data_IF_778422374696
#
_entry.id   IF_778422374696
#
_cell.length_a   1.000
_cell.length_b   1.000
_cell.length_c   1.000
_cell.angle_alpha   90.00
_cell.angle_beta   90.00
_cell.angle_gamma   90.00
#
_symmetry.space_group_name_H-M   'P 1'
#
loop_
_entity.id
_entity.type
_entity.pdbx_description
1 polymer ?
#
# COMPACT_ATOMS: atom_id res chain seq x y z
N UNK A 1 3.27 27.37 4.76
CA UNK A 1 3.23 26.42 5.06
C UNK A 1 4.71 25.50 4.71
N UNK A 2 5.51 24.98 5.33
CA UNK A 2 6.85 24.39 4.65
C UNK A 2 7.00 23.14 4.30
N UNK A 3 6.24 23.28 2.73
CA UNK A 3 6.45 21.79 1.96
C UNK A 3 7.29 21.08 2.55
N UNK A 4 8.25 20.78 2.52
CA UNK A 4 9.05 19.58 3.24
C UNK A 4 9.01 19.21 4.51
N UNK A 5 8.31 20.06 5.65
CA UNK A 5 7.71 19.63 6.45
C UNK A 5 6.61 18.98 6.57
N UNK A 6 5.54 19.33 5.77
CA UNK A 6 4.05 18.63 5.39
C UNK A 6 4.69 17.27 5.12
N UNK A 7 5.39 17.07 4.13
CA UNK A 7 5.97 15.75 3.59
C UNK A 7 6.99 14.96 4.39
N UNK A 8 7.71 15.36 5.37
CA UNK A 8 8.09 14.97 6.87
C UNK A 8 6.73 14.29 7.33
N UNK A 9 5.96 14.79 7.96
CA UNK A 9 4.79 14.85 8.56
C UNK A 9 4.02 13.34 7.82
N UNK A 10 3.88 13.62 6.95
CA UNK A 10 2.82 12.82 6.41
C UNK A 10 3.59 11.31 6.06
N UNK A 11 5.01 11.46 5.47
CA UNK A 11 5.80 10.03 5.73
C UNK A 11 5.80 9.44 6.97
N UNK A 12 6.26 10.24 8.32
CA UNK A 12 6.17 9.61 10.02
C UNK A 12 4.86 9.48 9.95
N UNK A 13 3.58 9.91 9.86
CA UNK A 13 2.36 9.21 9.86
C UNK A 13 2.61 8.00 9.29
N UNK A 14 2.37 8.04 8.06
CA UNK A 14 2.00 6.68 7.16
C UNK A 14 3.25 5.59 7.57
N UNK A 15 5.08 5.99 7.83
CA UNK A 15 4.96 4.51 8.19
C UNK A 15 4.71 4.32 9.80
N UNK A 16 4.68 5.25 10.71
CA UNK A 16 4.29 4.62 12.19
C UNK A 16 2.42 3.77 11.70
N UNK A 17 1.82 4.10 11.27
CA UNK A 17 0.47 3.06 11.00
C UNK A 17 1.06 2.07 9.85
N UNK A 18 1.70 2.02 8.81
CA UNK A 18 2.39 0.71 8.22
C UNK A 18 3.16 0.02 9.07
N UNK A 19 4.11 0.25 9.43
CA UNK A 19 5.10 -0.76 10.17
C UNK A 19 4.84 -1.02 11.40
N UNK A 20 3.44 -0.95 12.13
CA UNK A 20 3.27 -1.31 13.54
C UNK A 20 2.93 -2.81 13.00
N UNK A 21 2.92 -3.51 14.86
CA UNK A 21 2.40 -5.08 14.37
C UNK A 21 0.41 -4.86 14.50
N UNK A 22 0.05 -5.88 13.73
CA UNK A 22 -1.71 -5.76 13.55
C UNK A 22 -2.14 -5.49 15.17
N UNK A 23 -1.55 -6.29 16.27
CA UNK A 23 -1.96 -5.85 17.63
C UNK A 23 -1.76 -4.57 17.72
N UNK A 24 -1.00 -4.07 17.54
CA UNK A 24 -0.46 -2.14 18.20
C UNK A 24 -1.52 -1.19 17.50
N UNK A 25 -1.89 -1.69 16.17
CA UNK A 25 -2.51 -1.23 15.26
C UNK A 25 -3.66 -1.46 15.60
N UNK A 26 -4.35 -2.52 16.05
CA UNK A 26 -6.28 -2.39 17.21
C UNK A 26 -6.15 -1.77 18.25
N UNK A 27 -5.11 -1.29 19.05
CA UNK A 27 -4.72 -0.24 20.63
C UNK A 27 -4.83 0.68 19.85
N UNK A 28 -4.27 0.94 18.73
CA UNK A 28 -4.31 2.51 18.19
C UNK A 28 -5.66 2.89 17.47
N UNK A 29 -6.11 1.83 16.57
CA UNK A 29 -7.23 2.23 16.18
C UNK A 29 -8.28 2.23 16.97
N UNK A 30 -8.67 1.32 18.05
CA UNK A 30 -9.33 1.42 19.35
C UNK A 30 -9.02 2.89 20.01
N UNK A 31 -7.93 3.42 20.37
CA UNK A 31 -7.81 4.63 20.81
C UNK A 31 -7.80 5.87 20.63
N UNK A 32 -8.08 5.90 18.76
CA UNK A 32 -8.10 7.05 17.95
C UNK A 32 -9.18 7.03 17.21
N UNK A 33 -9.81 5.78 17.00
CA UNK A 33 -11.45 5.83 16.40
C UNK A 33 -12.05 5.51 16.89
N UNK A 34 -12.39 4.98 18.21
CA UNK A 34 -13.26 4.39 19.26
C UNK A 34 -14.44 5.78 19.50
N UNK A 35 -15.26 5.38 20.26
CA UNK A 35 -16.36 6.02 20.72
C UNK A 35 -16.19 7.69 21.46
N UNK A 36 -14.96 7.59 21.69
CA UNK A 36 -14.32 8.71 21.90
C UNK A 36 -13.31 9.17 21.26
N UNK A 37 -12.82 8.61 20.23
CA UNK A 37 -11.49 8.86 19.34
C UNK A 37 -11.21 10.36 18.88
N UNK A 38 -10.13 10.94 18.92
CA UNK A 38 -9.35 12.16 18.83
C UNK A 38 -9.75 12.18 16.83
N UNK A 39 -9.07 11.28 16.31
CA UNK A 39 -9.41 11.16 14.75
C UNK A 39 -10.83 10.93 14.63
N UNK A 40 -11.57 10.55 15.31
CA UNK A 40 -13.30 9.91 15.09
C UNK A 40 -13.76 11.36 14.33
N UNK A 41 -13.15 12.72 15.18
CA UNK A 41 -14.02 13.85 14.45
C UNK A 41 -13.40 14.07 12.98
N UNK A 42 -12.16 13.90 12.38
CA UNK A 42 -11.46 13.71 11.09
C UNK A 42 -12.66 12.83 10.45
N UNK A 43 -12.75 11.92 10.55
CA UNK A 43 -13.60 11.00 9.52
C UNK A 43 -15.18 11.45 10.15
N UNK A 44 -15.73 12.18 10.65
CA UNK A 44 -16.77 12.69 10.71
C UNK A 44 -17.35 13.65 10.28
N UNK A 45 -16.32 15.34 10.33
CA UNK A 45 -16.14 16.59 9.41
C UNK A 45 -16.25 16.66 8.23
N UNK A 46 -15.70 15.45 7.28
CA UNK A 46 -15.36 15.37 6.29
C UNK A 46 -16.86 14.77 5.47
N UNK A 47 -17.51 16.02 4.84
CA UNK A 47 -18.62 15.20 3.93
C UNK A 47 -18.16 15.12 2.56
N UNK A 48 -18.91 14.58 1.27
CA UNK A 48 -18.08 13.70 0.45
C UNK A 48 -17.31 14.55 0.03
N UNK A 49 -16.44 15.36 -0.62
CA UNK A 49 -16.07 16.32 -1.46
C UNK A 49 -15.58 15.49 -2.78
N UNK A 50 -14.95 14.54 -2.47
CA UNK A 50 -14.14 14.13 -3.76
C UNK A 50 -14.57 13.61 -4.43
N UNK A 51 -16.60 12.71 -4.51
CA UNK A 51 -17.03 12.47 -5.50
C UNK A 51 -18.23 13.31 -5.49
N UNK A 52 -18.48 14.00 -5.04
CA UNK A 52 -20.12 15.07 -5.08
C UNK A 52 -19.50 16.77 -5.80
N UNK A 53 -18.33 16.85 -5.49
CA UNK A 53 -17.58 18.38 -6.17
C UNK A 53 -17.77 18.74 -7.49
N UNK A 54 -18.62 17.96 -8.12
CA UNK A 54 -18.51 18.37 -10.02
C UNK A 54 -20.55 18.12 -10.20
N UNK A 55 -21.07 18.11 -9.06
CA UNK A 55 -22.41 18.42 -9.60
C UNK A 55 -22.51 20.35 -9.49
N UNK A 56 -22.82 20.64 -10.67
CA UNK A 56 -22.93 22.50 -10.97
C UNK A 56 -23.57 23.20 -9.64
N UNK A 57 -23.17 23.00 -9.12
CA UNK A 57 -23.49 24.22 -8.18
C UNK A 57 -22.80 24.87 -6.65
N UNK A 58 -22.69 26.18 -7.24
CA UNK A 58 -21.73 27.39 -6.72
C UNK A 58 -21.22 26.52 -4.80
N UNK A 59 -20.37 26.28 -4.47
CA UNK A 59 -19.90 26.07 -3.28
C UNK A 59 -20.31 27.06 -2.35
N UNK A 60 -21.10 26.31 -1.27
CA UNK A 60 -20.89 26.80 -0.20
C UNK A 60 -19.69 27.03 0.37
N UNK A 61 -19.10 28.93 1.02
CA UNK A 61 -17.75 28.98 1.50
C UNK A 61 -17.58 27.98 2.73
N UNK A 62 -17.47 26.68 2.41
CA UNK A 62 -17.79 25.74 4.21
C UNK A 62 -16.07 25.98 4.58
N UNK A 63 -16.72 26.51 5.96
CA UNK A 63 -15.59 26.77 6.76
C UNK A 63 -15.27 25.35 7.48
N UNK A 64 -13.98 25.16 6.57
CA UNK A 64 -13.21 23.73 7.33
C UNK A 64 -11.65 24.34 8.19
N UNK A 65 -12.15 25.33 8.67
CA UNK A 65 -11.00 25.59 10.10
C UNK A 65 -10.55 24.46 10.67
N UNK A 66 -9.52 23.65 10.09
CA UNK A 66 -8.43 23.00 10.76
C UNK A 66 -7.73 21.48 11.30
N UNK A 67 -8.03 20.94 10.28
CA UNK A 67 -7.65 19.67 10.12
C UNK A 67 -7.07 19.25 8.52
N UNK A 68 -5.82 19.71 8.52
CA UNK A 68 -4.88 19.60 7.31
C UNK A 68 -4.50 17.93 7.22
N UNK A 69 -5.21 17.12 7.05
CA UNK A 69 -4.53 16.16 7.10
C UNK A 69 -5.02 15.36 5.53
N UNK A 70 -4.29 15.19 4.74
CA UNK A 70 -4.02 14.40 3.32
C UNK A 70 -5.66 13.30 3.25
N UNK A 71 -6.32 13.18 2.42
CA UNK A 71 -7.47 12.21 2.43
C UNK A 71 -6.31 10.43 2.14
N UNK A 72 -5.53 10.61 1.02
CA UNK A 72 -4.73 9.88 1.28
C UNK A 72 -3.64 8.72 2.12
N UNK A 73 -3.57 9.36 3.18
CA UNK A 73 -2.96 9.34 4.46
C UNK A 73 -3.75 8.49 5.05
N UNK A 74 -5.87 9.01 5.22
CA UNK A 74 -6.75 8.63 5.51
C UNK A 74 -7.17 6.95 5.22
N UNK A 75 -7.06 7.37 4.07
CA UNK A 75 -7.24 6.04 3.11
C UNK A 75 -6.54 4.77 3.34
N UNK A 76 -4.86 5.17 3.68
CA UNK A 76 -3.73 4.57 4.60
C UNK A 76 -4.05 3.49 5.75
N UNK A 77 -3.76 4.77 6.24
CA UNK A 77 -4.72 4.13 7.77
C UNK A 77 -5.71 3.45 7.80
N UNK A 78 -6.69 3.95 7.41
CA UNK A 78 -7.84 3.06 6.89
C UNK A 78 -7.86 1.38 6.81
N UNK A 79 -6.68 2.03 5.57
CA UNK A 79 -6.21 -0.03 4.66
C UNK A 79 -5.28 -0.36 5.73
N UNK A 80 -4.61 -0.16 6.75
CA UNK A 80 -3.76 -0.51 7.59
C UNK A 80 -4.88 -1.32 9.27
N UNK A 81 -5.66 -0.33 9.54
CA UNK A 81 -6.91 -0.90 9.71
C UNK A 81 -7.69 -2.47 9.78
N UNK A 82 -7.73 -2.50 8.47
CA UNK A 82 -8.84 -3.18 7.82
C UNK A 82 -7.67 -4.93 7.63
N UNK A 83 -6.59 -4.58 7.51
CA UNK A 83 -5.06 -5.12 7.30
C UNK A 83 -5.08 -6.06 8.50
N UNK A 84 -5.16 -4.97 9.77
CA UNK A 84 -5.08 -5.57 10.94
C UNK A 84 -6.36 -6.02 11.73
N UNK A 85 -7.48 -5.65 11.04
CA UNK A 85 -8.88 -6.48 11.75
C UNK A 85 -8.92 -8.27 11.26
N UNK A 86 -8.43 -8.17 9.65
CA UNK A 86 -8.43 -9.48 8.94
C UNK A 86 -7.58 -10.53 9.44
N UNK A 87 -6.21 -10.09 10.10
CA UNK A 87 -4.96 -10.69 10.49
C UNK A 87 -4.77 -11.38 11.72
N UNK A 88 -6.11 -10.88 12.70
CA UNK A 88 -6.59 -10.48 13.78
C UNK A 88 -7.74 -11.50 14.46
N UNK A 89 -8.52 -11.73 13.33
CA UNK A 89 -10.11 -12.03 13.63
C UNK A 89 -10.64 -11.03 14.37
N UNK A 90 -10.24 -10.28 14.36
CA UNK A 90 -11.01 -8.91 15.42
C UNK A 90 -12.19 -8.42 14.85
N UNK A 91 -13.30 -8.23 15.11
CA UNK A 91 -14.40 -7.18 14.66
C UNK A 91 -14.71 -6.17 15.09
N UNK A 92 -14.45 -4.79 14.18
CA UNK A 92 -15.14 -3.45 14.69
C UNK A 92 -16.60 -2.99 14.79
N UNK A 93 -17.53 -2.28 15.59
CA UNK A 93 -18.50 -2.10 15.97
C UNK A 93 -18.75 -1.21 14.56
N UNK A 94 -19.68 -2.04 13.78
CA UNK A 94 -20.31 -1.77 12.52
C UNK A 94 -20.30 -0.13 12.47
N UNK A 95 -20.69 0.72 13.78
CA UNK A 95 -21.02 1.96 13.24
C UNK A 95 -20.00 2.80 13.62
N UNK A 96 -18.48 2.01 13.78
CA UNK A 96 -17.39 3.25 13.55
C UNK A 96 -17.15 2.58 11.81
N UNK A 97 -17.00 1.42 11.68
CA UNK A 97 -16.87 1.03 10.16
C UNK A 97 -17.23 1.93 9.51
N UNK A 98 -18.74 2.15 9.32
CA UNK A 98 -19.84 3.05 8.72
C UNK A 98 -19.28 4.37 8.97
N UNK A 99 -18.51 4.98 9.95
CA UNK A 99 -18.24 6.32 9.64
C UNK A 99 -17.18 6.78 9.02
N UNK A 100 -15.87 5.73 9.52
CA UNK A 100 -14.26 5.87 8.73
C UNK A 100 -14.70 5.33 7.16
N UNK A 101 -16.20 4.87 6.62
CA UNK A 101 -15.96 4.23 5.43
C UNK A 101 -16.82 5.28 4.80
N UNK A 102 -17.82 6.04 5.36
CA UNK A 102 -18.73 7.11 4.76
C UNK A 102 -17.94 8.08 3.46
N UNK A 103 -17.05 8.32 3.54
CA UNK A 103 -16.11 9.22 2.92
C UNK A 103 -15.54 8.82 1.60
N UNK A 104 -15.00 7.69 1.80
CA UNK A 104 -14.36 6.91 0.89
C UNK A 104 -15.26 5.85 -0.36
N UNK A 105 -14.77 6.28 -1.81
CA UNK A 105 -14.98 5.02 -2.31
C UNK A 105 -13.98 4.06 -2.58
N UNK A 106 -14.45 2.72 -2.40
CA UNK A 106 -12.92 1.72 -2.56
C UNK A 106 -13.40 1.21 -3.71
N UNK A 107 -11.83 1.01 -4.61
CA UNK A 107 -11.83 -0.40 -5.69
C UNK A 107 -12.52 -1.63 -5.25
N UNK A 108 -13.07 -2.11 -6.28
CA UNK A 108 -13.72 -3.57 -6.37
C UNK A 108 -12.41 -4.47 -5.89
N UNK A 109 -11.31 -4.07 -6.45
CA UNK A 109 -10.23 -5.22 -5.25
C UNK A 109 -10.44 -5.13 -4.28
N UNK A 110 -10.04 -3.29 -3.82
CA UNK A 110 -10.34 -3.84 -2.33
C UNK A 110 -11.27 -4.18 -1.55
N UNK A 111 -12.53 -4.06 -2.16
CA UNK A 111 -13.58 -4.43 -1.39
C UNK A 111 -14.14 -6.33 -1.51
N UNK A 112 -13.22 -7.09 -2.62
CA UNK A 112 -12.80 -8.38 -2.60
C UNK A 112 -12.44 -8.34 -1.36
N UNK A 113 -10.76 -7.89 -1.11
CA UNK A 113 -10.41 -8.64 0.05
C UNK A 113 -10.71 -8.37 1.41
N UNK A 114 -11.64 -7.24 1.71
CA UNK A 114 -12.26 -6.86 2.88
C UNK A 114 -13.79 -6.25 2.75
N UNK A 115 -14.50 -7.11 2.35
CA UNK A 115 -16.05 -6.82 1.95
C UNK A 115 -16.40 -7.14 3.76
N UNK A 116 -16.25 -7.82 4.35
CA UNK A 116 -16.93 -8.09 5.75
C UNK A 116 -17.01 -6.57 6.73
N UNK A 117 -15.84 -5.81 6.01
CA UNK A 117 -15.45 -4.56 6.72
C UNK A 117 -15.89 -3.47 5.69
N UNK A 118 -15.86 -3.45 4.85
CA UNK A 118 -16.32 -1.99 3.86
C UNK A 118 -17.79 -2.09 4.13
N UNK A 119 -18.45 -1.72 5.34
CA UNK A 119 -20.14 -2.03 4.92
C UNK A 119 -20.28 -0.11 4.93
N UNK A 120 -20.85 0.21 4.28
CA UNK A 120 -21.75 1.32 3.83
C UNK A 120 -21.04 2.35 3.51
N UNK A 121 -19.86 2.44 2.75
CA UNK A 121 -19.21 2.68 1.48
C UNK A 121 -19.87 2.53 0.31
N UNK A 122 -19.47 3.24 -0.74
CA UNK A 122 -19.30 3.40 -2.60
C UNK A 122 -18.17 2.71 -2.51
N UNK A 123 -18.72 1.47 -3.26
CA UNK A 123 -17.47 0.60 -4.29
C UNK A 123 -17.60 0.64 -5.98
N UNK A 124 -16.39 1.42 -6.24
CA UNK A 124 -15.78 1.83 -7.50
C UNK A 124 -15.75 0.30 -8.23
N UNK A 125 -16.40 -0.02 -9.31
CA UNK A 125 -16.19 -0.86 -10.32
C UNK A 125 -16.23 -0.67 -11.30
N UNK A 126 -16.21 0.18 -11.84
CA UNK A 126 -15.46 0.92 -12.87
C UNK A 126 -16.35 1.36 -14.23
N UNK A 127 -17.93 1.34 -13.31
CA UNK A 127 -19.30 1.50 -14.33
C UNK A 127 -19.27 2.92 -15.01
N UNK A 128 -19.53 2.89 -16.13
CA UNK A 128 -19.54 4.15 -16.82
C UNK A 128 -20.49 5.58 -16.91
N UNK A 129 -20.55 5.51 -15.37
CA UNK A 129 -21.29 6.98 -14.92
C UNK A 129 -20.18 7.85 -14.68
N UNK A 130 -19.07 7.41 -14.39
CA UNK A 130 -17.30 7.85 -14.39
C UNK A 130 -16.67 7.72 -15.37
N UNK A 131 -17.24 7.42 -16.28
CA UNK A 131 -16.48 8.09 -17.70
C UNK A 131 -17.01 8.90 -18.58
N UNK A 132 -18.23 9.29 -17.99
CA UNK A 132 -18.75 10.33 -18.67
C UNK A 132 -18.09 12.03 -17.63
N UNK A 133 -17.96 11.78 -16.53
CA UNK A 133 -17.47 12.70 -15.73
C UNK A 133 -15.84 13.21 -16.25
N UNK A 134 -14.96 11.94 -16.61
CA UNK A 134 -13.96 12.07 -16.78
C UNK A 134 -13.74 12.74 -18.54
N UNK A 135 -14.50 12.14 -19.06
CA UNK A 135 -14.46 12.80 -20.59
C UNK A 135 -14.70 14.45 -20.38
N UNK A 136 -15.68 15.11 -19.88
CA UNK A 136 -16.00 16.27 -19.24
C UNK A 136 -14.43 16.66 -18.55
N UNK A 137 -14.20 16.14 -17.77
CA UNK A 137 -12.77 16.75 -17.11
C UNK A 137 -11.70 16.88 -18.25
N UNK A 138 -11.56 15.74 -19.30
CA UNK A 138 -10.86 15.85 -19.83
C UNK A 138 -10.93 17.04 -20.75
N UNK A 139 -12.04 17.26 -21.63
CA UNK A 139 -12.76 18.32 -22.12
C UNK A 139 -12.46 19.63 -21.99
N UNK A 140 -12.39 19.72 -20.32
CA UNK A 140 -12.44 20.82 -19.35
C UNK A 140 -10.61 21.16 -20.01
N UNK A 141 -9.95 20.36 -19.46
CA UNK A 141 -8.57 20.18 -19.59
C UNK A 141 -7.94 20.93 -21.00
N UNK A 142 -8.04 19.71 -22.16
CA UNK A 142 -8.18 20.35 -23.38
C UNK A 142 -8.44 21.49 -23.52
N UNK A 143 -9.50 22.13 -23.20
CA UNK A 143 -9.82 23.80 -23.89
C UNK A 143 -8.75 24.35 -23.11
N UNK A 144 -8.38 24.41 -21.44
CA UNK A 144 -8.10 25.45 -21.01
C UNK A 144 -6.64 25.52 -21.24
N UNK A 145 -5.88 24.26 -21.43
CA UNK A 145 -4.51 23.75 -22.32
C UNK A 145 -4.39 24.29 -23.57
N UNK A 146 -5.34 24.82 -24.63
CA UNK A 146 -5.55 25.80 -25.84
C UNK A 146 -5.65 27.09 -25.68
N UNK A 147 -6.11 27.24 -24.81
CA UNK A 147 -6.50 28.78 -23.93
C UNK A 147 -5.02 29.34 -22.95
N UNK A 148 -4.29 28.91 -22.53
CA UNK A 148 -3.21 28.78 -22.35
C UNK A 148 -1.92 29.05 -23.59
N UNK A 149 -2.19 27.86 -24.23
CA UNK A 149 -1.39 28.19 -25.31
C UNK A 149 -1.27 29.45 -26.28
N UNK A 150 -2.59 29.64 -26.53
CA UNK A 150 -2.83 31.05 -27.23
C UNK A 150 -2.70 32.49 -26.44
N UNK A 151 -2.74 32.02 -25.06
CA UNK A 151 -2.23 33.26 -24.51
C UNK A 151 -0.57 33.62 -24.34
N UNK A 152 0.10 32.42 -24.34
CA UNK A 152 1.83 32.53 -24.27
C UNK A 152 1.94 32.91 -25.35
N UNK A 153 1.31 32.17 -26.82
CA UNK A 153 1.90 32.47 -28.34
C UNK A 153 1.47 34.39 -28.36
N UNK A 154 0.25 34.69 -27.98
CA UNK A 154 0.17 36.14 -28.53
C UNK A 154 0.62 37.24 -26.99
N UNK A 155 0.90 36.99 -25.75
CA UNK A 155 2.00 37.50 -24.97
C UNK A 155 2.84 37.34 -24.48
N UNK A 156 3.47 36.56 -24.97
CA UNK A 156 4.55 35.22 -24.69
C UNK A 156 5.14 35.45 -22.92
N UNK A 157 6.54 36.83 -22.49
CA UNK A 157 6.83 36.78 -21.29
C UNK A 157 6.13 37.59 -20.22
N UNK A 158 4.69 38.44 -21.12
CA UNK A 158 3.61 38.78 -20.07
C UNK A 158 2.71 38.12 -20.24
N UNK A 159 2.49 36.65 -21.00
CA UNK A 159 1.12 36.24 -20.06
C UNK A 159 1.26 35.63 -18.93
N UNK A 160 1.90 36.42 -17.92
CA UNK A 160 1.90 35.81 -16.43
C UNK A 160 0.40 35.94 -15.36
N UNK A 161 0.19 37.32 -15.72
CA UNK A 161 -1.41 37.96 -14.97
C UNK A 161 -2.61 36.88 -15.77
N UNK A 162 -2.28 36.73 -17.02
CA UNK A 162 -3.47 36.17 -17.46
C UNK A 162 -3.63 34.64 -16.98
N UNK A 163 -2.68 34.17 -17.31
CA UNK A 163 -2.35 32.59 -16.64
C UNK A 163 -2.59 32.15 -15.48
N UNK A 164 -2.52 33.39 -14.48
CA UNK A 164 -2.60 33.39 -13.09
C UNK A 164 -4.61 33.13 -12.47
N UNK A 165 -5.06 33.96 -14.04
CA UNK A 165 -6.65 33.99 -13.70
C UNK A 165 -7.07 32.91 -14.20
N UNK A 166 -6.40 31.98 -15.00
CA UNK A 166 -6.67 30.49 -15.84
C UNK A 166 -6.94 29.58 -13.96
N UNK A 167 -5.60 29.42 -13.14
CA UNK A 167 -5.71 28.54 -12.07
C UNK A 167 -6.50 29.09 -10.72
N UNK A 168 -7.22 29.48 -11.02
CA UNK A 168 -8.57 30.21 -9.78
C UNK A 168 -8.71 29.19 -8.85
N UNK A 169 -9.20 29.15 -7.93
CA UNK A 169 -9.71 28.12 -7.04
C UNK A 169 -9.80 26.48 -7.63
N UNK A 170 -10.84 25.78 -8.54
CA UNK A 170 -11.31 24.60 -8.54
C UNK A 170 -10.11 24.20 -9.76
N UNK A 171 -9.66 25.14 -10.28
CA UNK A 171 -8.74 24.65 -11.44
C UNK A 171 -6.96 24.21 -10.66
N UNK A 172 -7.27 24.96 -9.21
CA UNK A 172 -5.51 24.40 -8.81
C UNK A 172 -5.31 23.16 -8.44
N UNK A 173 -6.68 22.09 -8.67
CA UNK A 173 -6.56 20.29 -8.38
C UNK A 173 -6.27 19.85 -9.59
N UNK A 174 -6.48 20.52 -10.56
CA UNK A 174 -6.22 20.28 -11.81
C UNK A 174 -4.96 20.14 -12.72
N UNK A 175 -4.02 21.22 -11.40
CA UNK A 175 -2.81 22.00 -12.36
C UNK A 175 -1.65 21.12 -12.85
N UNK A 176 -1.60 19.92 -12.32
CA UNK A 176 -0.42 18.96 -12.86
C UNK A 176 -0.79 18.01 -14.33
N UNK A 177 -2.27 18.02 -14.84
CA UNK A 177 -2.57 17.61 -15.40
C UNK A 177 -2.88 18.44 -16.98
N UNK A 178 -2.97 19.97 -16.41
CA UNK A 178 -2.34 21.31 -17.80
C UNK A 178 -1.11 21.11 -17.86
N UNK A 179 -0.52 21.29 -16.55
CA UNK A 179 1.33 21.00 -16.72
C UNK A 179 1.40 20.12 -17.61
N UNK A 180 1.51 18.55 -17.42
CA UNK A 180 1.31 17.64 -18.51
C UNK A 180 1.20 17.71 -19.88
N UNK A 181 0.03 18.11 -19.83
CA UNK A 181 -0.65 18.08 -21.09
C UNK A 181 0.52 19.22 -21.76
N UNK A 182 0.64 20.54 -21.92
CA UNK A 182 1.59 21.74 -21.79
C UNK A 182 2.81 20.93 -22.28
N UNK A 183 3.46 20.43 -21.30
CA UNK A 183 4.70 19.97 -21.69
C UNK A 183 4.83 18.32 -22.67
N UNK A 184 3.79 17.59 -23.08
CA UNK A 184 3.80 17.13 -24.23
C UNK A 184 3.35 17.46 -25.19
N UNK A 185 2.90 18.38 -25.49
CA UNK A 185 2.55 19.32 -26.67
C UNK A 185 3.74 20.03 -26.46
N UNK A 186 3.83 21.31 -26.01
CA UNK A 186 4.89 22.26 -26.29
C UNK A 186 6.54 22.06 -26.32
N UNK A 187 6.83 20.60 -25.73
CA UNK A 187 8.24 20.39 -24.81
C UNK A 187 8.87 21.48 -24.27
N UNK A 188 8.15 22.49 -23.58
CA UNK A 188 8.40 23.70 -22.89
C UNK A 188 6.93 24.32 -21.67
N UNK A 189 8.11 24.91 -20.63
CA UNK A 189 7.42 25.26 -19.58
C UNK A 189 7.37 26.66 -19.59
N UNK A 190 6.23 27.19 -19.70
CA UNK A 190 5.96 28.73 -19.53
C UNK A 190 6.84 29.20 -17.66
N UNK A 191 7.66 30.25 -17.46
CA UNK A 191 8.28 30.30 -16.54
C UNK A 191 7.55 30.42 -15.06
N UNK A 192 6.30 31.19 -15.69
CA UNK A 192 5.27 31.53 -14.44
C UNK A 192 4.62 30.03 -13.96
N UNK A 193 4.93 29.18 -14.30
CA UNK A 193 4.14 27.96 -14.31
C UNK A 193 5.85 27.27 -12.87
N UNK A 194 6.91 27.46 -13.52
CA UNK A 194 8.19 27.00 -12.87
C UNK A 194 7.84 28.09 -11.34
N UNK A 195 7.15 29.32 -11.19
CA UNK A 195 7.56 29.83 -10.00
C UNK A 195 6.28 29.32 -9.46
N UNK A 196 5.43 28.49 -9.39
CA UNK A 196 5.00 27.76 -8.16
C UNK A 196 5.50 26.66 -7.45
N UNK A 197 6.23 26.67 -6.26
CA UNK A 197 7.11 26.27 -5.37
C UNK A 197 7.31 24.22 -5.82
N UNK A 198 5.84 24.42 -5.38
CA UNK A 198 5.59 22.29 -5.27
C UNK A 198 5.06 22.07 -6.81
N UNK A 199 4.49 22.71 -7.75
CA UNK A 199 4.95 22.68 -8.91
C UNK A 199 5.85 22.45 -9.58
N UNK A 200 6.97 23.05 -9.29
CA UNK A 200 8.13 23.27 -10.14
C UNK A 200 9.10 21.74 -9.53
N UNK A 201 8.97 21.69 -8.38
CA UNK A 201 9.19 20.02 -8.24
C UNK A 201 8.66 18.87 -8.39
N UNK A 202 7.22 19.18 -8.45
CA UNK A 202 6.41 17.62 -9.29
C UNK A 202 6.94 17.77 -10.81
N UNK A 203 7.00 19.13 -11.39
CA UNK A 203 7.49 19.00 -12.99
C UNK A 203 8.96 18.23 -12.92
N UNK A 204 9.62 18.46 -12.12
CA UNK A 204 11.16 18.38 -12.15
C UNK A 204 10.82 16.67 -12.32
N UNK A 205 10.47 15.92 -11.58
CA UNK A 205 10.05 14.37 -11.05
C UNK A 205 9.04 14.18 -12.34
N UNK A 206 8.46 14.84 -12.71
CA UNK A 206 7.17 14.09 -14.23
C UNK A 206 8.56 14.33 -15.65
N UNK A 207 9.23 15.63 -15.41
CA UNK A 207 10.24 15.29 -16.65
C UNK A 207 10.85 14.22 -16.74
N UNK A 208 11.57 13.53 -15.52
CA UNK A 208 12.37 12.75 -15.84
C UNK A 208 11.39 11.09 -16.27
N UNK A 209 10.43 11.09 -15.81
CA UNK A 209 9.63 9.92 -16.18
C UNK A 209 9.15 10.27 -17.50
N UNK A 210 8.26 11.06 -18.46
CA UNK A 210 7.93 11.22 -19.69
C UNK A 210 8.59 11.52 -21.22
N UNK A 211 10.06 11.29 -20.58
CA UNK A 211 11.05 11.03 -22.16
C UNK A 211 11.28 9.34 -22.20
N UNK A 212 10.80 8.69 -21.70
CA UNK A 212 11.49 7.26 -21.42
C UNK A 212 10.34 6.07 -21.27
N UNK A 213 9.40 6.60 -21.52
CA UNK A 213 8.67 5.66 -20.94
C UNK A 213 9.00 4.51 -20.20
N UNK A 214 9.73 4.68 -19.36
CA UNK A 214 10.35 3.44 -18.25
C UNK A 214 10.37 4.54 -16.63
N UNK A 215 10.33 3.79 -16.09
CA UNK A 215 10.73 4.07 -15.13
C UNK A 215 12.60 3.76 -14.92
N UNK A 216 13.28 4.83 -15.71
CA UNK A 216 14.36 4.52 -15.78
C UNK A 216 15.16 4.46 -14.75
N UNK A 217 16.36 3.25 -14.36
CA UNK A 217 17.08 2.83 -13.02
C UNK A 217 18.08 3.73 -13.13
N UNK A 218 17.84 4.93 -13.00
CA UNK A 218 19.21 5.97 -13.29
C UNK A 218 18.92 7.27 -11.99
N UNK A 219 19.37 7.17 -10.64
CA UNK A 219 20.38 7.72 -10.16
C UNK A 219 20.82 7.19 -8.43
N UNK A 220 21.24 7.18 -7.95
CA UNK A 220 21.30 7.02 -6.51
C UNK A 220 20.73 8.44 -5.82
N UNK A 221 20.65 9.10 -6.75
CA UNK A 221 19.71 10.48 -5.79
C UNK A 221 18.52 10.27 -6.19
N UNK A 222 17.59 9.92 -6.77
CA UNK A 222 16.19 8.54 -7.04
C UNK A 222 16.18 7.99 -5.70
N UNK A 223 17.17 7.05 -5.23
CA UNK A 223 17.10 6.08 -4.22
C UNK A 223 17.21 6.62 -3.39
N UNK A 224 18.18 7.85 -3.14
CA UNK A 224 18.31 8.43 -1.82
C UNK A 224 17.04 9.31 -1.54
N UNK A 225 16.37 9.83 -2.34
CA UNK A 225 14.86 10.00 -2.05
C UNK A 225 13.79 9.17 -2.07
N UNK A 226 13.86 7.84 -2.37
CA UNK A 226 13.08 7.22 -2.42
C UNK A 226 13.09 6.62 -0.83
N UNK A 227 14.31 6.76 -0.05
CA UNK A 227 14.55 6.34 1.13
C UNK A 227 13.66 7.24 2.38
N UNK A 228 13.19 8.16 1.82
CA UNK A 228 11.76 9.44 2.62
C UNK A 228 10.39 8.53 2.02
N UNK A 229 10.24 7.90 0.77
CA UNK A 229 9.17 6.96 0.50
C UNK A 229 8.95 5.94 0.72
N UNK A 230 9.66 4.58 1.72
CA UNK A 230 9.39 3.70 1.68
C UNK A 230 8.23 3.29 2.27
N UNK A 231 7.29 4.10 2.56
CA UNK A 231 6.06 3.08 3.24
C UNK A 231 5.43 3.80 1.91
N UNK A 232 6.04 4.21 0.88
CA UNK A 232 4.90 4.37 -0.72
C UNK A 232 5.08 2.88 -1.33
N UNK A 233 6.44 2.73 -1.34
CA UNK A 233 6.46 0.97 -1.84
C UNK A 233 5.68 0.31 -1.48
N UNK A 234 5.40 -0.10 -0.17
CA UNK A 234 4.93 -0.61 0.05
C UNK A 234 3.38 -1.06 -0.24
N UNK A 235 3.25 0.35 -0.38
CA UNK A 235 1.08 0.38 -0.72
C UNK A 235 1.46 0.32 -2.10
N UNK A 236 2.28 0.77 -3.12
CA UNK A 236 2.89 0.11 -4.20
C UNK A 236 3.13 -0.96 -4.59
N UNK A 237 3.65 -2.07 -3.81
CA UNK A 237 3.55 -3.46 -4.55
C UNK A 237 2.44 -4.22 -3.51
N UNK A 238 1.90 -3.68 -2.88
CA UNK A 238 0.44 -4.19 -2.34
C UNK A 238 -0.78 -3.92 -3.31
N UNK A 239 -0.81 -2.55 -3.96
CA UNK A 239 -1.65 -2.43 -5.16
C UNK A 239 -1.87 -3.11 -6.53
N UNK A 240 -0.49 -3.52 -6.56
CA UNK A 240 0.00 -3.87 -7.81
C UNK A 240 -0.18 -6.01 -7.61
N UNK A 241 -0.09 -6.12 -6.42
CA UNK A 241 -0.47 -7.44 -5.85
C UNK A 241 -2.26 -7.66 -6.37
N UNK A 242 -2.58 -6.62 -5.40
CA UNK A 242 -4.17 -7.16 -5.26
C UNK A 242 -4.89 -6.26 -6.62
N UNK A 243 -4.44 -6.19 -7.70
CA UNK A 243 -4.49 -5.45 -9.07
C UNK A 243 -4.42 -6.45 -10.20
N UNK A 244 -3.60 -7.81 -9.36
CA UNK A 244 -3.04 -8.90 -10.54
C UNK A 244 -2.60 -8.28 -12.02
N UNK A 245 -1.46 -6.64 -11.77
CA UNK A 245 -1.20 -6.60 -13.10
C UNK A 245 -0.06 -7.55 -13.70
N UNK A 246 0.33 -7.44 -15.08
CA UNK A 246 0.90 -8.25 -16.02
C UNK A 246 2.06 -8.45 -15.19
N UNK A 247 2.70 -10.00 -15.47
CA UNK A 247 3.96 -10.15 -14.68
C UNK A 247 5.02 -9.57 -15.15
N UNK A 248 5.13 -9.21 -16.64
CA UNK A 248 6.02 -8.38 -16.72
C UNK A 248 6.63 -7.09 -16.17
N UNK A 249 5.41 -6.22 -15.94
CA UNK A 249 5.16 -5.05 -14.84
C UNK A 249 5.43 -5.16 -13.42
N UNK A 250 4.92 -6.11 -13.59
CA UNK A 250 5.41 -6.88 -11.54
C UNK A 250 6.71 -6.88 -11.16
N UNK A 251 7.06 -7.68 -12.09
CA UNK A 251 8.53 -8.26 -12.19
C UNK A 251 9.70 -6.80 -12.28
N UNK A 252 9.12 -5.90 -13.38
CA UNK A 252 9.73 -4.40 -13.19
C UNK A 252 9.96 -3.33 -11.77
N UNK A 253 8.85 -4.02 -11.20
CA UNK A 253 8.53 -3.12 -10.15
C UNK A 253 9.53 -3.76 -9.11
N UNK A 254 9.60 -4.83 -9.05
CA UNK A 254 10.54 -5.62 -8.10
C UNK A 254 11.62 -5.36 -8.20
N UNK A 255 12.12 -5.41 -9.43
CA UNK A 255 13.72 -4.94 -9.98
C UNK A 255 13.92 -3.78 -9.49
N UNK A 256 12.75 -2.45 -9.61
CA UNK A 256 13.29 -1.01 -9.14
C UNK A 256 13.44 -1.17 -7.28
N UNK A 257 12.45 -1.86 -6.79
CA UNK A 257 11.81 -1.67 -4.88
C UNK A 257 12.64 -2.40 -4.80
N UNK A 258 13.06 -3.38 -5.30
CA UNK A 258 13.37 -4.81 -4.31
C UNK A 258 14.88 -4.22 -3.11
N UNK A 259 15.79 -3.28 -4.00
CA UNK A 259 16.77 -2.89 -2.82
C UNK A 259 15.89 -1.91 -1.79
N UNK A 260 15.00 -1.23 -2.04
CA UNK A 260 14.47 -0.74 -0.19
C UNK A 260 14.48 -1.83 1.17
N UNK A 261 13.79 -2.79 0.38
CA UNK A 261 13.71 -3.71 1.35
C UNK A 261 15.06 -4.36 2.17
N UNK A 262 16.22 -3.79 1.75
CA UNK A 262 17.65 -4.23 2.74
C UNK A 262 17.73 -3.41 3.81
N UNK A 263 17.17 -1.97 4.11
CA UNK A 263 16.72 -1.00 5.05
C UNK A 263 15.31 -1.15 5.67
N UNK A 264 14.08 -1.90 5.17
CA UNK A 264 12.89 -2.01 5.68
C UNK A 264 13.03 -1.86 7.08
N UNK A 265 12.00 -1.96 7.78
CA UNK A 265 12.25 -2.20 9.65
C UNK A 265 11.52 -3.26 9.91
N UNK A 266 10.95 -3.67 8.71
CA UNK A 266 9.99 -5.33 9.18
C UNK A 266 9.37 -6.06 7.74
N UNK A 267 10.33 -6.60 7.47
CA UNK A 267 10.05 -6.97 5.91
C UNK A 267 9.42 -8.22 5.89
N UNK A 268 9.78 -9.17 6.88
CA UNK A 268 8.96 -10.19 7.10
C UNK A 268 7.59 -10.11 7.59
N UNK A 269 7.19 -8.96 8.46
CA UNK A 269 5.85 -8.85 8.82
C UNK A 269 4.99 -8.32 7.64
N UNK A 270 6.01 -7.31 6.94
CA UNK A 270 5.06 -6.79 5.27
C UNK A 270 4.90 -8.08 4.83
N UNK A 271 5.72 -9.15 4.05
CA UNK A 271 5.40 -9.92 3.54
C UNK A 271 4.37 -11.32 3.82
N UNK A 272 4.42 -11.20 5.59
CA UNK A 272 3.39 -12.32 5.29
C UNK A 272 1.89 -11.64 5.83
N UNK A 273 1.79 -9.91 6.16
CA UNK A 273 0.68 -9.04 6.53
C UNK A 273 0.13 -9.60 4.50
N UNK A 274 0.88 -9.27 3.48
CA UNK A 274 0.62 -8.96 2.29
C UNK A 274 0.10 -10.73 1.44
N UNK A 275 0.31 -11.42 1.59
CA UNK A 275 0.40 -12.68 1.70
C UNK A 275 -1.12 -13.36 2.59
N UNK A 276 -0.88 -13.04 3.83
CA UNK A 276 -2.39 -13.50 4.77
C UNK A 276 -3.76 -12.64 3.98
N UNK A 277 -3.40 -11.17 3.58
CA UNK A 277 -4.50 -10.61 3.11
C UNK A 277 -5.28 -11.18 1.96
N UNK A 278 -4.22 -11.23 1.18
CA UNK A 278 -4.49 -11.85 -0.14
C UNK A 278 -4.17 -12.93 -0.70
N UNK A 279 -4.38 -13.90 0.31
CA UNK A 279 -4.69 -15.76 0.46
C UNK A 279 -5.47 -16.47 -0.65
N UNK A 280 -6.60 -15.88 -1.11
CA UNK A 280 -7.46 -15.76 -1.85
C UNK A 280 -6.93 -15.55 -3.43
N UNK A 281 -6.33 -14.40 -3.60
CA UNK A 281 -5.72 -14.29 -5.00
C UNK A 281 -4.57 -14.33 -5.49
N UNK A 282 -3.63 -14.16 -4.40
CA UNK A 282 -2.23 -14.38 -4.77
C UNK A 282 -1.46 -15.56 -3.92
N UNK A 283 -2.03 -16.12 -2.84
CA UNK A 283 -1.68 -17.00 -2.30
C UNK A 283 -1.32 -18.14 -3.27
N UNK A 284 0.10 -19.06 -3.02
CA UNK A 284 -0.16 -20.66 -3.42
C UNK A 284 0.11 -20.33 -4.89
N UNK A 285 0.61 -19.25 -5.59
CA UNK A 285 0.90 -18.82 -7.00
C UNK A 285 2.39 -18.65 -7.09
N UNK A 286 2.77 -18.69 -8.24
CA UNK A 286 4.77 -18.33 -8.65
C UNK A 286 4.70 -17.18 -8.45
N UNK A 287 3.25 -16.17 -8.23
CA UNK A 287 4.20 -14.19 -8.29
C UNK A 287 4.31 -13.97 -6.55
N UNK A 288 3.56 -14.85 -5.66
CA UNK A 288 3.55 -15.15 -4.57
C UNK A 288 5.21 -15.54 -3.77
N UNK A 289 5.70 -16.82 -4.96
CA UNK A 289 7.16 -17.02 -4.38
C UNK A 289 7.82 -16.26 -4.94
N UNK A 290 7.71 -15.06 -5.94
CA UNK A 290 8.62 -14.09 -7.16
C UNK A 290 8.82 -13.34 -5.46
N UNK A 291 7.43 -12.78 -4.96
CA UNK A 291 7.52 -11.96 -4.07
C UNK A 291 8.67 -11.87 -2.98
N UNK A 292 8.47 -13.03 -2.58
CA UNK A 292 8.96 -13.36 -1.32
C UNK A 292 10.44 -13.81 -1.25
N UNK A 293 10.58 -14.20 -2.73
CA UNK A 293 12.00 -14.44 -3.26
C UNK A 293 13.17 -13.49 -2.80
N UNK A 294 12.00 -12.59 -4.18
CA UNK A 294 13.38 -10.63 -4.25
C UNK A 294 13.38 -9.93 -3.06
N UNK A 295 12.48 -9.88 -1.98
CA UNK A 295 12.24 -9.39 -0.51
C UNK A 295 13.63 -10.02 0.06
N UNK A 296 13.67 -11.30 0.18
CA UNK A 296 14.59 -12.23 0.74
C UNK A 296 15.68 -12.05 0.40
N UNK A 297 15.86 -12.36 -0.72
CA UNK A 297 17.83 -11.56 -1.29
C UNK A 297 17.95 -10.56 -0.93
N UNK A 298 17.30 -9.73 -0.43
CA UNK A 298 17.75 -8.36 -0.11
C UNK A 298 18.26 -8.89 1.58
N UNK A 299 17.76 -9.00 2.20
CA UNK A 299 18.00 -9.43 3.35
C UNK A 299 18.99 -10.67 3.45
N UNK A 300 19.94 -11.59 2.25
CA UNK A 300 20.87 -12.44 3.04
C UNK A 300 21.82 -11.98 3.41
N UNK A 301 22.30 -10.62 2.93
CA UNK A 301 23.90 -10.06 3.89
C UNK A 301 23.22 -9.74 5.14
N UNK A 302 22.24 -9.38 5.74
CA UNK A 302 22.00 -8.36 7.05
C UNK A 302 21.18 -9.49 8.01
N UNK A 303 21.12 -10.32 7.73
CA UNK A 303 19.51 -11.83 8.44
C UNK A 303 20.60 -13.44 8.09
N UNK A 304 21.33 -13.34 7.10
CA UNK A 304 21.72 -14.72 6.61
C UNK A 304 20.90 -15.24 5.45
N UNK A 305 21.44 -16.12 4.67
CA UNK A 305 20.81 -16.56 3.65
C UNK A 305 19.51 -17.49 3.94
N UNK A 306 19.59 -17.97 4.79
CA UNK A 306 18.63 -19.14 5.72
C UNK A 306 17.70 -18.52 7.03
N UNK A 307 17.94 -17.49 7.30
CA UNK A 307 17.11 -16.72 8.57
C UNK A 307 15.81 -16.61 8.59
N UNK A 308 15.15 -16.03 7.20
CA UNK A 308 13.54 -16.61 6.90
C UNK A 308 13.11 -17.26 6.66
N UNK A 309 14.03 -18.11 5.32
CA UNK A 309 13.11 -19.30 4.56
C UNK A 309 13.95 -20.57 4.42
N UNK A 310 13.80 -21.31 4.44
CA UNK A 310 14.19 -22.56 4.31
C UNK A 310 14.69 -23.04 3.01
N UNK A 311 15.83 -23.74 2.89
CA UNK A 311 16.95 -24.29 1.71
C UNK A 311 15.53 -25.08 0.78
N UNK A 312 14.88 -25.82 1.12
CA UNK A 312 13.68 -26.23 0.23
C UNK A 312 12.45 -25.68 -0.15
N UNK A 313 12.71 -24.18 0.19
CA UNK A 313 11.51 -23.45 -0.35
C UNK A 313 12.42 -22.89 -1.44
N UNK A 314 13.75 -22.26 -0.94
CA UNK A 314 14.55 -21.41 -1.97
C UNK A 314 15.09 -22.31 -3.07
N UNK A 315 15.25 -23.43 -3.02
CA UNK A 315 15.38 -24.42 -3.95
C UNK A 315 14.12 -25.59 -4.77
N UNK A 316 13.13 -25.54 -4.52
CA UNK A 316 12.33 -25.73 -5.41
C UNK A 316 10.73 -25.71 -4.90
N UNK A 317 10.40 -24.79 -3.84
CA UNK A 317 9.50 -24.42 -3.49
C UNK A 317 8.49 -25.58 -2.81
N UNK A 318 9.18 -26.50 -2.42
CA UNK A 318 8.75 -27.76 -1.45
C UNK A 318 8.56 -28.55 -2.25
N UNK A 319 8.44 -28.75 -3.61
CA UNK A 319 7.96 -29.16 -4.72
C UNK A 319 8.36 -30.53 -4.88
N UNK A 320 9.65 -31.30 -4.28
CA UNK A 320 10.64 -32.17 -3.68
C UNK A 320 9.36 -33.21 -2.68
N UNK A 321 9.14 -32.62 -1.38
CA UNK A 321 8.73 -33.05 -0.61
C UNK A 321 7.23 -33.48 -0.36
N UNK A 322 6.95 -34.59 0.24
CA UNK A 322 5.24 -34.60 0.56
C UNK A 322 5.32 -33.21 1.20
N UNK A 323 4.02 -33.16 1.24
CA UNK A 323 3.00 -32.12 2.07
C UNK A 323 3.28 -32.42 3.58
N UNK A 324 3.07 -34.06 3.89
CA UNK A 324 3.59 -33.79 5.39
C UNK A 324 5.09 -33.63 5.67
N UNK A 325 5.82 -33.92 4.83
CA UNK A 325 7.30 -33.86 5.50
C UNK A 325 7.83 -32.40 5.06
N UNK A 326 7.16 -31.59 4.64
CA UNK A 326 7.27 -30.21 4.64
C UNK A 326 6.94 -29.17 5.70
N UNK A 327 5.37 -29.60 6.29
CA UNK A 327 5.10 -29.28 6.99
C UNK A 327 5.51 -29.25 8.14
N UNK A 328 6.13 -30.75 7.96
CA UNK A 328 7.40 -31.13 9.77
C UNK A 328 8.33 -30.17 9.57
N UNK A 329 9.59 -30.11 8.57
CA UNK A 329 9.85 -29.09 8.59
C UNK A 329 9.96 -28.31 9.13
N UNK A 330 8.52 -27.40 8.86
CA UNK A 330 8.52 -25.88 9.37
C UNK A 330 7.92 -25.65 11.08
N UNK A 331 7.27 -27.04 10.98
CA UNK A 331 6.93 -27.33 13.02
C UNK A 331 8.41 -27.39 13.80
N UNK A 332 9.29 -28.17 13.25
CA UNK A 332 10.25 -28.40 14.05
C UNK A 332 11.27 -27.78 13.94
N UNK A 333 11.13 -26.53 12.83
CA UNK A 333 12.32 -25.09 13.06
C UNK A 333 11.56 -24.06 14.28
N UNK A 334 10.05 -24.07 14.25
CA UNK A 334 9.76 -23.48 15.41
C UNK A 334 10.03 -24.05 16.76
N UNK A 335 9.97 -25.27 16.73
CA UNK A 335 10.06 -26.26 17.93
C UNK A 335 11.22 -26.20 18.70
N UNK A 336 12.25 -26.21 17.55
CA UNK A 336 13.87 -25.73 17.73
C UNK A 336 14.14 -24.35 18.01
N UNK A 337 13.43 -23.12 17.50
CA UNK A 337 13.86 -21.84 18.08
C UNK A 337 13.22 -21.20 19.45
N UNK A 338 12.24 -22.22 19.64
CA UNK A 338 11.34 -21.90 20.81
C UNK A 338 11.89 -22.83 22.31
N UNK A 339 13.23 -23.66 22.12
CA UNK A 339 13.88 -24.52 22.81
C UNK A 339 14.92 -23.51 23.56
N UNK A 340 14.85 -22.32 24.21
CA UNK A 340 15.88 -21.53 24.59
C UNK A 340 15.68 -21.08 26.35
N UNK A 341 16.04 -21.61 27.46
CA UNK A 341 15.81 -21.75 28.40
C UNK A 341 15.81 -20.28 28.90
N UNK A 342 16.69 -19.34 28.21
CA UNK A 342 17.11 -17.77 29.22
C UNK A 342 16.79 -16.47 27.92
N UNK A 343 16.12 -16.96 26.94
CA UNK A 343 15.89 -15.61 25.84
C UNK A 343 14.89 -16.16 25.33
N UNK A 344 13.36 -15.74 24.86
CA UNK A 344 12.74 -16.05 23.69
C UNK A 344 12.27 -14.57 23.43
N UNK A 345 12.84 -13.86 22.29
CA UNK A 345 11.62 -13.25 21.80
C UNK A 345 12.00 -12.99 20.09
N UNK A 346 13.15 -12.80 19.54
CA UNK A 346 13.07 -11.95 18.10
C UNK A 346 13.37 -13.58 17.13
N UNK A 347 13.80 -14.27 17.74
CA UNK A 347 14.31 -15.63 16.59
C UNK A 347 13.31 -16.66 16.85
N UNK A 348 12.29 -16.98 17.99
CA UNK A 348 11.03 -17.98 17.27
C UNK A 348 10.16 -17.09 16.87
N UNK A 349 9.54 -15.86 16.74
CA UNK A 349 9.12 -14.74 15.97
C UNK A 349 9.58 -15.24 14.21
N UNK A 350 10.53 -14.89 14.38
CA UNK A 350 11.20 -14.92 13.00
C UNK A 350 11.05 -16.42 12.67
N UNK A 351 10.98 -17.52 13.11
CA UNK A 351 10.49 -18.68 12.64
C UNK A 351 9.56 -19.08 12.12
N UNK A 352 8.30 -18.65 13.60
CA UNK A 352 6.91 -18.32 12.57
C UNK A 352 6.84 -17.69 11.81
N UNK A 353 7.15 -16.63 11.34
CA UNK A 353 6.55 -15.50 10.64
C UNK A 353 7.54 -16.59 9.64
N UNK A 354 8.52 -16.75 8.92
CA UNK A 354 9.00 -17.56 8.07
C UNK A 354 8.17 -19.06 7.69
N UNK A 355 8.38 -19.45 8.85
CA UNK A 355 7.26 -20.67 8.69
C UNK A 355 5.87 -20.57 7.64
N UNK A 356 4.94 -18.71 8.19
CA UNK A 356 4.04 -18.47 7.87
C UNK A 356 3.89 -18.04 6.50
N UNK A 357 4.99 -17.55 6.13
CA UNK A 357 5.56 -17.22 4.64
C UNK A 357 5.35 -18.20 3.89
N UNK A 358 5.87 -19.46 3.91
CA UNK A 358 6.60 -20.21 3.11
C UNK A 358 5.46 -21.14 2.78
N UNK A 359 4.18 -21.11 3.86
CA UNK A 359 3.07 -21.67 3.93
C UNK A 359 2.23 -21.38 2.62
N UNK A 360 2.03 -20.07 2.97
CA UNK A 360 1.39 -19.23 1.79
C UNK A 360 1.76 -19.20 0.61
N UNK A 361 3.31 -18.70 0.32
CA UNK A 361 4.11 -18.77 -1.01
C UNK A 361 4.35 -20.54 -1.81
N UNK A 362 4.28 -21.38 -0.83
CA UNK A 362 4.25 -22.52 -1.57
C UNK A 362 2.79 -22.67 -2.51
N UNK A 363 2.89 -23.60 -3.35
CA UNK A 363 1.78 -24.50 -4.56
C UNK A 363 0.84 -25.23 -4.11
N UNK A 364 1.13 -25.27 -2.67
CA UNK A 364 0.10 -26.60 -1.94
C UNK A 364 -0.73 -25.91 -1.89
N UNK A 365 -2.23 -26.24 -1.95
CA UNK A 365 -3.21 -25.89 -1.56
C UNK A 365 -3.63 -26.13 -0.05
N UNK A 366 -3.94 -24.77 0.51
CA UNK A 366 -4.60 -24.75 1.83
C UNK A 366 -5.01 -25.86 2.51
N UNK A 367 -5.69 -26.59 2.22
CA UNK A 367 -6.49 -28.09 2.63
C UNK A 367 -5.46 -29.20 2.25
N UNK A 368 -4.66 -29.07 2.00
CA UNK A 368 -3.61 -30.13 1.88
C UNK A 368 -2.98 -29.71 3.01
N UNK A 369 -2.20 -28.62 2.81
CA UNK A 369 -1.06 -28.08 4.17
C UNK A 369 -2.32 -28.50 5.42
N UNK A 370 -3.32 -27.77 5.60
CA UNK A 370 -3.76 -27.85 6.75
C UNK A 370 -4.39 -29.18 7.38
N UNK A 371 -4.70 -30.32 6.80
CA UNK A 371 -4.66 -31.77 6.78
C UNK A 371 -3.46 -32.42 7.14
N UNK A 372 -2.32 -31.98 6.69
CA UNK A 372 -0.53 -32.29 7.27
C UNK A 372 -0.36 -31.96 8.27
N UNK A 373 -0.69 -30.78 8.82
CA UNK A 373 -0.06 -30.07 10.08
C UNK A 373 -1.21 -30.51 10.90
N UNK A 374 -2.46 -30.62 10.86
CA UNK A 374 -3.19 -31.69 11.66
C UNK A 374 -3.17 -33.26 12.09
N UNK A 375 -2.83 -33.72 10.89
CA UNK A 375 -2.58 -35.17 11.17
C UNK A 375 -0.65 -35.45 11.78
N UNK A 376 -0.17 -34.41 11.90
CA UNK A 376 1.08 -34.50 12.49
C UNK A 376 0.89 -34.05 14.12
N UNK A 377 0.10 -33.42 14.49
CA UNK A 377 -0.57 -33.82 16.06
C UNK A 377 -0.66 -34.79 16.54
N UNK A 378 -1.45 -35.81 15.81
CA UNK A 378 -1.63 -37.03 15.90
C UNK A 378 -0.84 -38.29 15.64
N UNK A 379 0.00 -37.93 15.30
CA UNK A 379 1.46 -38.81 14.62
C UNK A 379 2.27 -38.61 16.25
N UNK A 380 2.70 -37.10 17.00
CA UNK A 380 3.28 -36.79 17.76
C UNK A 380 2.54 -37.35 19.23
N UNK A 381 3.23 -37.80 19.75
CA UNK A 381 2.83 -37.89 21.10
C UNK A 381 3.67 -36.65 21.71
N UNK A 382 3.12 -35.12 21.82
CA UNK A 382 3.81 -34.44 21.85
C UNK A 382 3.96 -33.78 23.42
N UNK A 383 5.16 -33.70 23.61
CA UNK A 383 5.60 -33.68 25.03
C UNK A 383 5.70 -31.95 25.42
N UNK A 384 4.82 -31.38 24.41
CA UNK A 384 5.58 -29.93 24.04
C UNK A 384 4.17 -29.87 23.35
N UNK A 385 2.77 -29.20 23.99
CA UNK A 385 1.29 -28.67 23.11
C UNK A 385 1.12 -27.31 22.75
N UNK A 386 2.42 -26.15 23.13
CA UNK A 386 2.45 -25.06 23.82
C UNK A 386 2.62 -24.36 21.96
N UNK A 387 3.48 -25.11 21.25
CA UNK A 387 4.30 -24.49 20.47
C UNK A 387 3.26 -24.82 18.76
N UNK A 388 2.80 -26.23 19.18
CA UNK A 388 1.38 -26.16 18.33
C UNK A 388 0.60 -25.50 17.84
N UNK A 389 -0.13 -25.47 19.21
CA UNK A 389 -1.22 -24.53 19.67
C UNK A 389 -0.78 -22.71 18.61
N UNK A 390 0.55 -22.64 18.79
CA UNK A 390 0.61 -21.17 18.30
C UNK A 390 0.63 -21.04 16.57
N UNK A 391 1.28 -22.30 16.21
CA UNK A 391 0.94 -22.33 14.49
C UNK A 391 -0.07 -22.74 13.72
N UNK A 392 -1.28 -23.41 14.42
CA UNK A 392 -2.51 -23.73 14.63
C UNK A 392 -3.43 -22.80 14.65
N UNK A 393 -3.40 -21.74 15.60
CA UNK A 393 -3.86 -20.77 16.05
C UNK A 393 -3.66 -19.25 14.24
N UNK A 394 -2.18 -19.45 13.97
CA UNK A 394 -1.72 -18.64 13.17
C UNK A 394 -2.60 -18.81 11.89
N UNK A 395 -2.88 -19.64 11.79
CA UNK A 395 -3.26 -20.53 10.33
C UNK A 395 -5.30 -20.55 9.90
N UNK A 396 -5.03 -20.79 11.60
CA UNK A 396 -6.93 -21.14 10.95
C UNK A 396 -8.28 -20.04 11.52
N UNK A 397 -7.23 -18.73 11.93
CA UNK A 397 -7.87 -17.64 11.99
C UNK A 397 -7.68 -16.75 11.00
#
# INVERSE_FOLDING_TARGET
>A
MNVALCVALEQVILRYWMWNTPQDMLVLCNTLLGKQGKLAAIFNTTTPGFCDQQRGGAPPERQYTNLHVSFEILRGVILCMLRALKMTGMEMTSDVMQRCNANFCWPVTINRTFSAQLVGCTVDDGSNTDTVMWEEVLALITQDVRQMQDIIYSHGLAADEQLLKIFTCDRRLLMLCYVYNMLYELKKVHPVLGSYPDLHNRIAALAHVIPSNKIVNTSASFFNKMSEYYSAVDIILIRAMETLVADQLFSTLMMCFKPCYRYHPQPAAFMYSVLYCLDKTISHTARARQFVLEICGQLEDRDGKYALLTPSFISDNHQLSLPSQFCQALVDRILQASNYPHQPPAFAYKALTGACIELLASPHAPAITARALIDLVFIRPLHQPYAFSLLFFSLLL
#
